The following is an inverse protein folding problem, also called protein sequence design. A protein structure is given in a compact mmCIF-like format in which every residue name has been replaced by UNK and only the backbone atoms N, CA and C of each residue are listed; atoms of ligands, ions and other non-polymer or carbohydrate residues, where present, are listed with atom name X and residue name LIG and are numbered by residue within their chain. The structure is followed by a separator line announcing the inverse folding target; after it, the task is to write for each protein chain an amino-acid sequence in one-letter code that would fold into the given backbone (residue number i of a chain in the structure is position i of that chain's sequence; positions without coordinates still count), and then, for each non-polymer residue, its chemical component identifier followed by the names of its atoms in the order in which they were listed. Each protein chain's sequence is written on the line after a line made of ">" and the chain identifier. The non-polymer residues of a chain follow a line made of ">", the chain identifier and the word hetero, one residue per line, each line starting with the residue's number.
data_IF_752342633722
#
_entry.id   IF_752342633722
#
_cell.length_a   1.000
_cell.length_b   1.000
_cell.length_c   1.000
_cell.angle_alpha   90.00
_cell.angle_beta   90.00
_cell.angle_gamma   90.00
#
_symmetry.space_group_name_H-M   'P 1'
#
loop_
_entity.id
_entity.type
_entity.pdbx_description
1 polymer ?
#
# COMPACT_ATOMS: atom_id res chain seq x y z
N UNK A 1 -20.13 -23.76 -5.48
CA UNK A 1 -21.31 -24.97 -4.45
C UNK A 1 -20.26 -26.26 -4.52
N UNK A 2 -20.01 -26.48 -5.96
CA UNK A 2 -18.98 -27.77 -5.38
C UNK A 2 -17.49 -27.44 -5.12
N UNK A 3 -17.20 -26.80 -5.24
CA UNK A 3 -15.76 -25.87 -4.76
C UNK A 3 -15.65 -26.28 -3.19
N UNK A 4 -17.04 -25.63 -2.71
CA UNK A 4 -16.86 -25.65 -0.89
C UNK A 4 -17.18 -26.72 -0.38
N UNK A 5 -18.12 -27.82 -1.14
CA UNK A 5 -18.30 -29.29 -0.70
C UNK A 5 -17.30 -30.07 -0.98
N UNK A 6 -16.08 -29.99 -1.93
CA UNK A 6 -15.09 -30.60 -2.17
C UNK A 6 -13.49 -30.19 -0.67
N UNK A 7 -13.54 -28.92 -0.71
CA UNK A 7 -12.96 -28.24 0.44
C UNK A 7 -13.38 -28.66 2.09
N UNK A 8 -14.63 -28.60 2.00
CA UNK A 8 -15.13 -29.20 3.35
C UNK A 8 -14.62 -30.95 3.25
N UNK A 9 -14.92 -31.67 2.56
CA UNK A 9 -14.47 -33.13 2.56
C UNK A 9 -12.89 -33.10 3.12
N UNK A 10 -12.30 -32.26 1.96
CA UNK A 10 -10.81 -32.55 2.18
C UNK A 10 -10.39 -31.82 3.40
N UNK A 11 -11.00 -30.79 4.40
CA UNK A 11 -10.52 -30.72 5.75
C UNK A 11 -11.66 -31.68 6.57
N UNK A 12 -12.63 -31.79 6.28
CA UNK A 12 -12.83 -33.41 7.32
C UNK A 12 -12.29 -34.50 7.57
N UNK A 13 -11.98 -34.59 5.81
CA UNK A 13 -10.50 -35.65 5.87
C UNK A 13 -9.16 -35.42 6.34
N UNK A 14 -8.84 -34.35 6.38
CA UNK A 14 -7.35 -34.32 7.05
C UNK A 14 -7.33 -34.00 8.54
N UNK A 15 -8.76 -33.39 9.07
CA UNK A 15 -9.03 -33.32 10.67
C UNK A 15 -8.97 -34.56 11.35
N UNK A 16 -9.56 -35.95 10.67
CA UNK A 16 -9.70 -37.19 10.74
C UNK A 16 -8.08 -37.51 11.27
N UNK A 17 -7.53 -37.35 10.08
CA UNK A 17 -5.36 -37.82 10.55
C UNK A 17 -5.09 -36.75 11.49
N UNK A 18 -5.49 -35.79 11.94
CA UNK A 18 -5.01 -34.99 12.99
C UNK A 18 -4.41 -33.95 12.65
N UNK A 19 -3.85 -33.50 10.78
CA UNK A 19 -3.48 -32.75 9.95
C UNK A 19 -3.99 -31.37 10.61
N UNK A 20 -3.06 -30.21 11.06
CA UNK A 20 -3.59 -28.61 10.85
C UNK A 20 -4.32 -28.41 9.25
N UNK A 21 -5.35 -28.25 9.20
CA UNK A 21 -5.68 -27.57 7.54
C UNK A 21 -6.41 -26.45 7.85
N UNK A 22 -5.95 -25.52 7.37
CA UNK A 22 -6.06 -24.21 7.09
C UNK A 22 -7.12 -23.82 5.71
N UNK A 23 -8.01 -23.57 5.90
CA UNK A 23 -9.34 -23.49 5.27
C UNK A 23 -9.24 -21.98 3.96
N UNK A 24 -8.39 -21.85 3.14
CA UNK A 24 -7.63 -21.43 2.00
C UNK A 24 -8.93 -21.06 1.17
N UNK A 25 -10.01 -21.87 1.16
CA UNK A 25 -11.32 -21.67 0.14
C UNK A 25 -12.50 -21.08 0.42
N UNK A 26 -11.81 -20.16 1.66
CA UNK A 26 -12.81 -18.57 2.49
C UNK A 26 -12.07 -17.20 1.49
N UNK A 27 -11.14 -17.56 1.22
CA UNK A 27 -10.40 -16.02 0.70
C UNK A 27 -10.89 -16.11 -0.95
N UNK A 28 -11.12 -17.25 -1.20
CA UNK A 28 -11.91 -17.35 -2.97
C UNK A 28 -13.18 -16.95 -2.75
N UNK A 29 -13.70 -17.11 -1.87
CA UNK A 29 -15.07 -17.18 -1.96
C UNK A 29 -15.93 -15.74 -2.81
N UNK A 30 -14.95 -14.48 -2.49
CA UNK A 30 -15.71 -13.13 -3.11
C UNK A 30 -14.86 -13.17 -4.27
N UNK A 31 -13.94 -13.53 -4.56
CA UNK A 31 -13.33 -13.91 -5.98
C UNK A 31 -14.59 -14.93 -7.07
N UNK A 32 -15.11 -15.42 -6.61
CA UNK A 32 -16.04 -16.43 -7.06
C UNK A 32 -17.38 -15.67 -7.38
N UNK A 33 -17.78 -14.07 -6.19
CA UNK A 33 -18.71 -13.62 -6.47
C UNK A 33 -18.97 -12.56 -7.70
N UNK A 34 -17.07 -12.41 -8.27
CA UNK A 34 -16.85 -11.47 -9.31
C UNK A 34 -17.00 -12.29 -10.42
N UNK A 35 -17.31 -13.39 -10.51
CA UNK A 35 -16.76 -14.50 -11.84
C UNK A 35 -18.40 -15.22 -12.13
N UNK A 36 -19.83 -14.48 -11.24
CA UNK A 36 -21.12 -14.83 -11.28
C UNK A 36 -21.84 -13.99 -12.99
N UNK A 37 -22.43 -15.24 -13.44
CA UNK A 37 -23.27 -14.59 -14.93
C UNK A 37 -23.64 -13.09 -14.92
N UNK A 38 -24.38 -12.69 -13.65
CA UNK A 38 -24.89 -11.53 -13.91
C UNK A 38 -23.76 -10.44 -13.29
N UNK A 39 -22.81 -10.51 -12.62
CA UNK A 39 -21.77 -9.56 -12.87
C UNK A 39 -20.86 -8.54 -13.67
N UNK A 40 -21.88 -8.36 -14.41
CA UNK A 40 -21.26 -7.46 -15.90
C UNK A 40 -20.85 -6.52 -15.51
N UNK A 41 -21.15 -5.91 -14.63
CA UNK A 41 -21.12 -4.17 -14.00
C UNK A 41 -19.85 -4.58 -13.01
N UNK A 42 -19.57 -5.41 -12.10
CA UNK A 42 -18.20 -5.82 -11.58
C UNK A 42 -17.18 -5.99 -12.57
N UNK A 43 -17.14 -7.04 -13.72
CA UNK A 43 -16.34 -7.19 -14.06
C UNK A 43 -15.99 -6.30 -15.07
N UNK A 44 -16.54 -5.17 -15.58
CA UNK A 44 -16.16 -4.03 -16.30
C UNK A 44 -15.54 -3.37 -14.91
N UNK A 45 -15.58 -2.92 -13.91
CA UNK A 45 -14.90 -2.24 -12.64
C UNK A 45 -13.53 -2.96 -12.53
N UNK A 46 -13.55 -4.24 -12.74
CA UNK A 46 -11.83 -4.93 -12.46
C UNK A 46 -11.12 -4.70 -13.85
N UNK A 47 -11.91 -4.93 -15.06
CA UNK A 47 -11.28 -4.04 -15.99
C UNK A 47 -10.96 -2.39 -16.05
N UNK A 48 -11.64 -2.12 -15.45
CA UNK A 48 -11.15 -0.57 -15.60
C UNK A 48 -10.26 0.29 -14.49
N UNK A 49 -10.15 -0.81 -13.24
CA UNK A 49 -9.07 -0.81 -12.53
C UNK A 49 -7.71 -1.52 -12.99
N UNK A 50 -7.90 -2.82 -14.01
CA UNK A 50 -6.61 -3.41 -14.45
C UNK A 50 -5.89 -2.25 -15.35
N UNK A 51 -6.91 -1.65 -16.31
CA UNK A 51 -6.11 -0.72 -17.46
C UNK A 51 -5.88 0.72 -17.06
N UNK A 52 -6.57 1.02 -15.42
CA UNK A 52 -5.54 2.25 -15.30
C UNK A 52 -3.94 1.61 -14.18
N UNK A 53 -4.44 0.31 -13.80
CA UNK A 53 -3.25 0.09 -12.98
C UNK A 53 -1.74 0.83 -13.87
N UNK A 54 -1.18 -0.16 -14.76
CA UNK A 54 -0.24 0.93 -15.84
C UNK A 54 0.35 1.80 -15.54
N UNK A 55 -0.66 3.01 -15.99
CA UNK A 55 -0.78 4.39 -15.64
C UNK A 55 -0.15 5.13 -14.58
N UNK A 56 -0.80 4.22 -12.92
CA UNK A 56 -0.61 4.41 -11.93
C UNK A 56 0.78 3.43 -11.83
N UNK A 57 1.77 2.39 -12.30
CA UNK A 57 2.62 2.11 -11.68
C UNK A 57 3.54 3.11 -12.13
N UNK A 58 3.81 3.66 -13.18
CA UNK A 58 5.20 4.55 -13.48
C UNK A 58 5.15 5.85 -12.41
N UNK A 59 3.80 6.56 -11.61
CA UNK A 59 4.05 6.73 -10.57
C UNK A 59 4.31 6.20 -9.20
N UNK A 60 4.27 4.90 -9.43
CA UNK A 60 4.30 4.44 -8.60
C UNK A 60 6.02 4.31 -7.79
N UNK A 61 6.30 3.43 -9.10
CA UNK A 61 7.65 3.74 -9.08
C UNK A 61 8.78 4.68 -8.86
N UNK A 62 8.35 5.52 -9.10
CA UNK A 62 8.99 7.11 -8.96
C UNK A 62 9.20 7.87 -7.57
N UNK A 63 7.43 7.50 -6.91
CA UNK A 63 7.44 7.52 -5.57
C UNK A 63 8.38 6.36 -4.62
N UNK A 64 7.91 4.88 -4.93
CA UNK A 64 9.42 3.92 -4.25
C UNK A 64 10.84 4.16 -3.76
N UNK A 65 11.36 4.77 -5.71
CA UNK A 65 12.29 5.50 -5.97
C UNK A 65 12.84 6.21 -4.72
N UNK A 66 11.99 7.42 -4.74
CA UNK A 66 11.94 8.50 -3.82
C UNK A 66 12.22 8.18 -2.06
N UNK A 67 11.00 7.05 -1.83
CA UNK A 67 10.93 6.56 -0.44
C UNK A 67 12.21 6.18 -0.13
N UNK A 68 12.76 5.22 -1.00
CA UNK A 68 13.81 4.36 -0.98
C UNK A 68 15.14 4.85 -0.91
N UNK A 69 15.27 5.89 -1.37
CA UNK A 69 16.08 7.57 -1.57
C UNK A 69 16.38 8.04 -0.28
N UNK A 70 15.20 8.44 0.13
CA UNK A 70 15.19 8.96 1.97
C UNK A 70 15.32 8.10 2.86
N UNK A 71 15.19 6.98 2.61
CA UNK A 71 15.99 6.34 3.86
C UNK A 71 17.41 5.78 3.45
N UNK A 72 17.21 5.70 2.78
CA UNK A 72 18.85 5.99 2.61
C UNK A 72 19.75 7.03 3.41
N UNK A 73 19.02 8.44 3.19
CA UNK A 73 19.42 9.32 3.44
C UNK A 73 19.61 9.58 4.87
N UNK A 74 18.42 8.99 5.57
CA UNK A 74 18.21 8.87 6.96
C UNK A 74 18.99 7.92 8.11
N UNK A 75 19.40 6.51 6.98
CA UNK A 75 20.48 5.45 7.40
C UNK A 75 21.71 6.01 7.68
N UNK A 76 22.14 6.74 6.54
CA UNK A 76 23.37 7.66 6.77
C UNK A 76 23.39 8.88 7.96
N UNK A 77 22.14 9.48 7.97
CA UNK A 77 22.42 10.55 8.60
C UNK A 77 22.02 10.15 10.30
N UNK A 78 21.13 9.30 10.68
CA UNK A 78 21.17 9.03 11.94
C UNK A 78 21.53 7.42 12.10
N UNK A 79 21.93 6.54 11.43
CA UNK A 79 22.02 4.87 12.15
C UNK A 79 23.48 4.99 12.84
N UNK A 80 24.33 5.71 12.47
CA UNK A 80 25.59 5.77 13.36
C UNK A 80 25.80 6.83 15.29
N UNK A 81 24.69 7.21 15.23
CA UNK A 81 24.65 8.29 15.98
C UNK A 81 23.92 7.37 17.37
N UNK A 82 23.60 6.19 17.73
CA UNK A 82 23.44 5.13 18.33
C UNK A 82 21.76 6.16 19.86
N UNK A 83 21.00 6.45 18.36
CA UNK A 83 19.46 7.10 18.76
C UNK A 83 18.51 6.31 19.16
N UNK A 84 17.48 6.10 20.10
CA UNK A 84 16.61 5.25 20.94
C UNK A 84 15.08 5.96 20.74
N UNK A 85 14.20 4.99 20.21
CA UNK A 85 12.80 5.01 20.37
C UNK A 85 12.73 4.94 21.68
N UNK A 86 11.28 5.58 21.82
CA UNK A 86 10.36 5.37 23.11
C UNK A 86 10.64 4.03 23.81
N UNK A 87 10.71 3.27 22.68
CA UNK A 87 10.58 2.23 23.53
C UNK A 87 11.73 1.21 23.89
N UNK A 88 12.88 2.11 23.69
CA UNK A 88 14.43 2.17 24.02
C UNK A 88 14.68 1.03 22.69
N UNK A 89 14.07 1.03 21.78
CA UNK A 89 14.73 0.36 20.47
C UNK A 89 15.63 1.08 20.08
N UNK A 90 16.88 0.39 19.02
CA UNK A 90 17.56 1.03 18.02
C UNK A 90 16.83 1.96 17.23
N UNK A 91 17.13 3.27 17.05
CA UNK A 91 16.68 4.02 16.21
C UNK A 91 17.01 3.85 14.50
N UNK A 92 16.75 3.90 13.47
CA UNK A 92 16.85 3.71 12.34
C UNK A 92 18.19 2.92 12.13
N UNK A 93 18.50 1.78 12.13
CA UNK A 93 19.64 0.73 12.33
C UNK A 93 19.27 -0.03 11.09
N UNK A 94 18.20 -0.79 10.94
CA UNK A 94 17.74 -1.53 9.70
C UNK A 94 17.53 -0.79 8.74
N UNK A 95 18.28 -0.64 7.57
CA UNK A 95 17.40 -0.39 6.12
C UNK A 95 16.08 -0.56 5.73
N UNK A 96 15.51 -1.77 5.88
CA UNK A 96 14.47 -2.19 5.78
C UNK A 96 13.07 -2.03 6.62
N UNK A 97 13.96 -1.83 8.14
CA UNK A 97 12.99 -0.93 9.02
C UNK A 97 12.64 0.49 8.99
N UNK A 98 13.89 0.81 8.31
CA UNK A 98 13.36 2.30 7.82
C UNK A 98 12.54 2.98 6.83
N UNK A 99 12.90 1.64 5.71
CA UNK A 99 11.76 1.81 4.71
C UNK A 99 10.43 1.85 5.18
N UNK A 100 10.13 1.03 5.96
CA UNK A 100 8.85 0.75 6.25
C UNK A 100 8.32 1.96 7.34
N UNK A 101 9.28 2.39 8.20
CA UNK A 101 8.68 3.66 9.26
C UNK A 101 8.72 4.97 7.89
N UNK A 102 9.37 5.03 7.37
CA UNK A 102 9.01 6.28 6.59
C UNK A 102 8.29 6.28 5.58
N UNK A 103 7.99 4.80 5.32
CA UNK A 103 6.35 4.63 4.08
C UNK A 103 5.38 4.46 5.16
N UNK A 104 5.37 4.25 6.39
CA UNK A 104 3.71 4.40 7.44
C UNK A 104 4.24 5.92 7.59
N UNK A 105 5.36 6.55 7.89
CA UNK A 105 5.24 8.05 8.03
C UNK A 105 4.48 8.92 6.42
N UNK A 106 4.65 8.18 5.45
CA UNK A 106 3.66 8.99 3.94
C UNK A 106 2.35 8.51 4.38
N UNK A 107 1.96 7.47 5.33
CA UNK A 107 0.80 7.53 5.57
C UNK A 107 0.31 8.53 6.74
N UNK A 108 1.03 9.17 7.59
CA UNK A 108 1.11 9.87 8.74
C UNK A 108 0.61 9.01 9.87
N UNK A 109 0.41 7.87 9.62
CA UNK A 109 -0.06 6.81 11.15
C UNK A 109 1.24 6.85 12.21
N UNK A 110 2.14 7.23 12.27
CA UNK A 110 3.03 7.46 13.28
C UNK A 110 4.33 8.68 13.00
N UNK A 111 3.69 9.87 13.20
CA UNK A 111 3.68 11.36 13.27
C UNK A 111 3.07 11.91 14.37
N UNK A 112 3.99 12.50 15.58
CA UNK A 112 5.22 12.98 15.16
C UNK A 112 6.24 11.75 15.81
N UNK A 113 5.53 10.65 15.98
CA UNK A 113 6.46 9.59 16.75
C UNK A 113 8.10 9.52 16.27
N UNK A 114 7.49 9.00 15.17
CA UNK A 114 9.20 8.69 14.31
C UNK A 114 10.00 9.72 14.01
N UNK A 115 9.47 10.79 14.38
CA UNK A 115 10.65 12.07 14.26
C UNK A 115 11.28 12.55 15.96
N UNK A 116 10.40 11.91 17.06
CA UNK A 116 10.86 12.51 18.13
C UNK A 116 12.40 12.40 18.54
N UNK A 117 13.01 11.01 17.90
CA UNK A 117 14.42 10.47 18.94
C UNK A 117 15.50 11.56 18.05
N UNK A 118 14.92 11.96 16.62
CA UNK A 118 15.93 12.97 16.19
C UNK A 118 16.03 14.50 16.29
N UNK A 119 14.46 14.87 16.47
CA UNK A 119 14.57 15.96 16.89
C UNK A 119 14.86 16.06 18.32
N UNK A 120 14.67 15.69 19.79
CA UNK A 120 15.17 15.21 20.72
C UNK A 120 16.76 15.56 20.87
N UNK A 121 17.53 15.10 19.79
CA UNK A 121 18.83 15.12 19.64
C UNK A 121 19.25 16.41 19.14
N UNK A 122 18.74 17.34 17.88
CA UNK A 122 19.17 18.34 17.26
C UNK A 122 17.92 18.23 16.70
N UNK A 123 17.41 20.05 16.81
CA UNK A 123 16.00 20.63 16.56
C UNK A 123 16.30 20.97 14.58
N UNK A 124 17.71 21.01 14.41
CA UNK A 124 17.95 20.69 12.72
C UNK A 124 17.94 19.25 11.93
N UNK A 125 17.39 18.36 12.64
CA UNK A 125 16.85 17.53 11.87
C UNK A 125 15.50 17.00 11.36
N UNK A 126 14.89 17.73 12.27
CA UNK A 126 13.11 18.33 11.76
C UNK A 126 13.33 18.73 10.38
N UNK A 127 14.32 19.38 9.40
CA UNK A 127 14.10 19.58 8.37
C UNK A 127 14.14 18.65 7.35
N UNK A 128 14.66 17.54 7.65
CA UNK A 128 14.64 16.55 7.10
C UNK A 128 13.18 15.50 6.96
N UNK A 129 12.39 15.21 8.03
CA UNK A 129 11.36 15.24 7.91
C UNK A 129 10.08 16.45 7.10
N UNK A 130 10.85 17.13 7.71
CA UNK A 130 9.47 18.50 6.71
C UNK A 130 9.77 18.05 5.20
N UNK A 131 10.80 18.49 4.85
CA UNK A 131 11.18 17.73 3.05
C UNK A 131 10.87 16.57 2.76
N UNK A 132 10.92 15.55 3.89
CA UNK A 132 10.18 14.37 3.25
C UNK A 132 9.17 13.96 3.13
N UNK A 133 7.65 14.73 4.14
CA UNK A 133 6.79 14.96 4.12
C UNK A 133 6.29 15.87 2.74
N UNK A 134 6.54 16.99 2.88
CA UNK A 134 6.27 17.83 1.89
C UNK A 134 6.61 17.08 0.37
N UNK A 135 7.61 16.46 0.42
CA UNK A 135 7.42 15.71 -1.28
C UNK A 135 6.79 14.17 -1.04
N UNK A 136 6.79 13.28 0.01
CA UNK A 136 6.65 12.05 -0.36
C UNK A 136 5.09 12.13 -0.23
N UNK A 137 4.39 12.98 1.38
CA UNK A 137 3.11 12.96 1.53
C UNK A 137 2.27 13.99 0.74
N UNK A 138 2.74 15.14 0.30
CA UNK A 138 1.90 15.84 -0.52
C UNK A 138 2.05 15.86 -2.09
N UNK A 139 3.13 16.05 -2.09
CA UNK A 139 3.26 15.99 -3.93
C UNK A 139 2.97 14.95 -4.34
N UNK A 140 3.43 13.35 -3.97
CA UNK A 140 3.41 11.94 -4.66
C UNK A 140 1.91 11.66 -4.11
N UNK A 141 1.09 12.01 -3.05
CA UNK A 141 -0.22 11.29 -2.75
C UNK A 141 -1.04 12.67 -4.00
N UNK A 142 -0.83 13.85 -3.98
CA UNK A 142 -1.06 14.47 -4.89
C UNK A 142 -1.33 14.25 -6.52
N UNK A 143 -0.28 13.53 -6.81
CA UNK A 143 0.11 13.06 -8.22
C UNK A 143 -0.47 11.94 -8.03
N UNK A 144 -0.33 11.15 -7.13
CA UNK A 144 -1.25 9.59 -7.51
C UNK A 144 -3.03 10.11 -7.86
N UNK A 145 -2.99 10.83 -6.75
CA UNK A 145 -5.08 11.50 -6.79
C UNK A 145 -5.05 11.79 -8.13
N UNK A 146 -4.44 12.85 -9.08
CA UNK A 146 -4.08 13.27 -10.30
C UNK A 146 -4.26 12.46 -11.70
N UNK A 147 -3.60 11.07 -11.34
CA UNK A 147 -3.47 9.98 -12.36
C UNK A 147 -4.85 9.18 -12.29
N UNK A 148 -5.11 9.02 -10.93
CA UNK A 148 -6.12 7.94 -11.28
C UNK A 148 -7.58 8.91 -11.43
N UNK A 149 -7.49 10.07 -11.42
CA UNK A 149 -8.99 10.95 -11.62
C UNK A 149 -8.36 11.70 -12.84
N UNK A 150 -7.87 11.50 -13.97
CA UNK A 150 -7.17 11.86 -15.07
C UNK A 150 -8.02 10.44 -15.84
N UNK A 151 -7.74 9.26 -15.58
CA UNK A 151 -8.18 8.18 -15.62
C UNK A 151 -9.63 7.65 -16.05
N UNK A 152 -9.94 8.53 -14.87
CA UNK A 152 -11.48 8.21 -14.16
C UNK A 152 -12.27 8.91 -15.39
N UNK A 153 -11.75 10.37 -15.79
CA UNK A 153 -12.18 11.35 -16.33
C UNK A 153 -12.44 10.72 -17.84
N UNK A 154 -11.01 9.81 -18.17
CA UNK A 154 -10.66 8.95 -19.24
C UNK A 154 -11.96 8.49 -19.94
N UNK A 155 -12.30 7.24 -18.67
CA UNK A 155 -13.64 6.28 -18.84
C UNK A 155 -14.80 7.30 -19.22
N UNK A 156 -14.95 8.05 -18.70
CA UNK A 156 -16.30 9.08 -18.78
C UNK A 156 -16.39 9.80 -19.68
N UNK A 157 -15.44 9.75 -20.47
CA UNK A 157 -15.98 10.76 -22.06
C UNK A 157 -16.06 10.02 -23.24
N UNK A 158 -16.04 8.64 -22.82
CA UNK A 158 -15.90 7.02 -23.98
C UNK A 158 -17.09 6.65 -23.79
N UNK A 159 -18.26 7.25 -23.07
CA UNK A 159 -19.65 7.14 -22.87
C UNK A 159 -19.85 8.97 -23.74
N UNK A 160 -20.33 8.89 -24.90
CA UNK A 160 -20.55 9.80 -25.91
C UNK A 160 -21.76 10.26 -24.91
N UNK A 161 -22.16 11.60 -24.84
CA UNK A 161 -23.19 12.57 -24.14
C UNK A 161 -24.14 12.89 -25.50
N UNK A 162 -24.35 11.64 -26.15
CA UNK A 162 -25.95 11.44 -26.88
C UNK A 162 -26.29 9.41 -26.51
N UNK A 163 -26.43 9.67 -25.26
CA UNK A 163 -27.26 8.36 -25.36
C UNK A 163 -28.84 8.31 -24.18
N UNK A 164 -28.85 9.92 -24.55
CA UNK A 164 -30.49 10.31 -24.07
C UNK A 164 -30.73 11.83 -24.61
N UNK A 165 -31.74 11.09 -25.61
CA UNK A 165 -32.39 11.92 -26.68
C UNK A 165 -31.83 12.46 -27.55
#
# INVERSE_FOLDING_TARGET
>A
LQLSLTDLAIYGVLRLYDVRSIRWSRIVRPIFLINFAESRQIRRAFRSIRNTLPEITYVFLLFMFSLLMFSLMALKLFGERNLQTAEGLPYFRNYLEIVFDLYVLVTTANSPDVMMPAFDFSSWYTLFFIAFVIINTYIFMSLFLAVVYNNYKKHLKVMPAGAYD
#
